data_IF_626683774496
#
_entry.id   IF_626683774496
#
_cell.length_a   1.000
_cell.length_b   1.000
_cell.length_c   1.000
_cell.angle_alpha   90.00
_cell.angle_beta   90.00
_cell.angle_gamma   90.00
#
_symmetry.space_group_name_H-M   'P 1'
#
loop_
_entity.id
_entity.type
_entity.pdbx_description
1 polymer ?
#
# COMPACT_ATOMS: atom_id res chain seq x y z
N UNK A 1 -1.30 13.25 -25.38
CA UNK A 1 -2.71 12.32 -25.73
C UNK A 1 -3.31 11.45 -27.30
N UNK A 2 -1.97 12.36 -28.01
CA UNK A 2 -1.70 11.70 -29.28
C UNK A 2 -0.71 10.42 -29.36
N UNK A 3 0.25 10.54 -28.71
CA UNK A 3 1.15 9.07 -27.98
C UNK A 3 0.49 8.00 -28.06
N UNK A 4 -0.51 8.14 -26.87
CA UNK A 4 -1.46 7.29 -26.44
C UNK A 4 -2.63 6.60 -27.58
N UNK A 5 -2.73 7.62 -28.56
CA UNK A 5 -3.53 7.53 -30.10
C UNK A 5 -2.51 6.50 -31.20
N UNK A 6 -1.44 6.83 -30.90
CA UNK A 6 -0.11 5.80 -31.67
C UNK A 6 -0.03 4.72 -31.45
N UNK A 7 -0.15 4.28 -29.79
CA UNK A 7 0.03 2.96 -29.23
C UNK A 7 -1.47 2.26 -29.50
N UNK A 8 -2.74 2.75 -30.38
CA UNK A 8 -3.62 2.07 -30.70
C UNK A 8 -3.39 1.63 -32.20
N UNK A 9 -2.72 2.31 -32.71
CA UNK A 9 -2.22 1.94 -34.19
C UNK A 9 -1.43 0.74 -34.24
N UNK A 10 -0.28 0.96 -33.08
CA UNK A 10 0.77 -0.06 -33.34
C UNK A 10 0.25 -1.09 -32.37
N UNK A 11 -0.94 -0.95 -31.60
CA UNK A 11 -1.03 -2.29 -30.86
C UNK A 11 -2.11 -3.28 -32.22
N UNK A 12 -2.96 -2.48 -33.27
CA UNK A 12 -2.79 -3.26 -34.16
C UNK A 12 -2.16 -4.04 -35.47
N UNK A 13 -0.99 -4.10 -35.27
CA UNK A 13 0.07 -4.84 -35.59
C UNK A 13 -0.27 -6.68 -35.24
N UNK A 14 -0.89 -7.29 -35.89
CA UNK A 14 -1.32 -8.37 -35.99
C UNK A 14 -1.40 -8.96 -37.41
N UNK A 15 -0.54 -10.42 -37.70
CA UNK A 15 -0.60 -11.10 -38.51
C UNK A 15 -1.65 -11.85 -38.43
N UNK A 16 -1.93 -12.82 -39.31
CA UNK A 16 -3.13 -14.22 -39.45
C UNK A 16 -2.66 -14.87 -38.72
N UNK A 17 -1.51 -15.07 -37.65
CA UNK A 17 -1.48 -16.19 -36.75
C UNK A 17 -1.03 -15.56 -35.93
N UNK A 18 -0.26 -13.99 -35.49
CA UNK A 18 0.41 -14.07 -34.10
C UNK A 18 0.37 -12.32 -33.66
N UNK A 19 -0.26 -11.52 -32.58
CA UNK A 19 0.61 -10.49 -32.23
C UNK A 19 1.88 -10.28 -32.36
N UNK A 20 2.04 -9.25 -32.96
CA UNK A 20 3.62 -8.40 -33.39
C UNK A 20 4.43 -8.07 -32.12
N UNK A 21 3.39 -7.13 -31.53
CA UNK A 21 3.90 -6.51 -30.41
C UNK A 21 3.39 -6.64 -29.00
N UNK A 22 4.12 -6.55 -27.83
CA UNK A 22 3.38 -6.66 -26.49
C UNK A 22 3.92 -5.31 -26.05
N UNK A 23 2.61 -4.47 -25.54
CA UNK A 23 2.42 -3.03 -24.93
C UNK A 23 2.13 -3.34 -23.37
N UNK A 24 2.90 -3.07 -22.47
CA UNK A 24 2.83 -2.65 -21.00
C UNK A 24 3.12 -0.99 -20.71
N UNK A 25 1.85 -0.96 -19.99
CA UNK A 25 1.57 0.08 -19.61
C UNK A 25 1.73 0.14 -18.06
N UNK A 26 3.03 1.49 -17.81
CA UNK A 26 3.12 1.50 -16.63
C UNK A 26 2.90 3.35 -16.78
N UNK A 27 1.87 3.56 -15.22
CA UNK A 27 2.02 4.86 -14.81
C UNK A 27 1.46 4.89 -13.51
N UNK A 28 1.07 6.57 -12.84
CA UNK A 28 0.50 6.56 -12.16
C UNK A 28 -1.53 6.66 -11.89
N UNK A 29 -1.62 6.55 -10.72
CA UNK A 29 -3.41 6.90 -10.67
C UNK A 29 -4.00 7.64 -11.97
N UNK A 30 -3.31 8.55 -12.33
CA UNK A 30 -4.03 9.56 -13.40
C UNK A 30 -3.80 8.76 -14.93
N UNK A 31 -3.29 8.03 -15.06
CA UNK A 31 -3.20 6.93 -16.16
C UNK A 31 -4.39 6.80 -16.54
N UNK A 32 -4.89 5.99 -15.79
CA UNK A 32 -6.50 5.24 -15.01
C UNK A 32 -7.23 5.75 -15.64
N UNK A 33 -7.27 7.17 -14.87
CA UNK A 33 -8.28 8.39 -15.43
C UNK A 33 -7.65 8.70 -16.27
N UNK A 34 -6.84 8.99 -16.64
CA UNK A 34 -6.81 9.44 -18.72
C UNK A 34 -7.15 8.29 -19.43
N UNK A 35 -6.72 6.61 -19.23
CA UNK A 35 -7.66 6.00 -19.74
C UNK A 35 -9.28 6.10 -20.26
N UNK A 36 -9.55 6.56 -19.26
CA UNK A 36 -10.97 6.61 -18.98
C UNK A 36 -11.57 7.18 -19.83
N UNK A 37 -11.40 8.62 -20.48
CA UNK A 37 -11.22 9.42 -21.47
C UNK A 37 -12.30 9.13 -22.37
N UNK A 38 -13.19 9.55 -22.70
CA UNK A 38 -13.85 8.91 -24.29
C UNK A 38 -13.08 8.60 -25.63
N UNK A 39 -12.20 9.78 -25.42
CA UNK A 39 -11.07 9.75 -26.64
C UNK A 39 -9.99 8.51 -26.28
N UNK A 40 -10.15 7.85 -25.62
CA UNK A 40 -9.01 6.67 -25.20
C UNK A 40 -10.13 5.17 -25.12
N UNK A 41 -11.30 5.57 -24.88
CA UNK A 41 -12.23 4.04 -24.66
C UNK A 41 -11.72 2.94 -25.48
N UNK A 42 -11.53 3.08 -26.93
CA UNK A 42 -11.02 1.95 -27.89
C UNK A 42 -9.71 1.35 -27.51
N UNK A 43 -8.50 2.09 -27.11
CA UNK A 43 -7.54 1.60 -26.58
C UNK A 43 -7.86 0.78 -25.46
N UNK A 44 -8.18 1.74 -23.94
CA UNK A 44 -8.92 0.93 -22.69
C UNK A 44 -9.37 -0.30 -22.68
N UNK A 45 -10.65 -0.46 -24.03
CA UNK A 45 -11.05 -2.27 -24.41
C UNK A 45 -10.19 -2.93 -24.78
N UNK A 46 -8.65 -3.14 -24.99
CA UNK A 46 -8.01 -3.68 -25.38
C UNK A 46 -7.12 -4.26 -24.12
N UNK A 47 -7.13 -3.14 -23.44
CA UNK A 47 -6.33 -3.55 -21.89
C UNK A 47 -7.05 -4.79 -21.63
N UNK A 48 -6.37 -5.89 -22.04
CA UNK A 48 -6.83 -7.87 -20.99
C UNK A 48 -6.48 -7.28 -19.68
N UNK A 49 -5.97 -7.18 -19.19
CA UNK A 49 -5.25 -6.84 -17.71
C UNK A 49 -5.04 -5.45 -17.11
N UNK A 50 -5.31 -5.23 -15.84
CA UNK A 50 -5.39 -4.03 -15.04
C UNK A 50 -5.02 -4.48 -13.98
N UNK A 51 -3.15 -4.01 -13.46
CA UNK A 51 -3.12 -4.63 -12.04
C UNK A 51 -2.61 -3.46 -11.05
N UNK A 52 -2.99 -2.94 -10.42
CA UNK A 52 -2.82 -1.82 -9.03
C UNK A 52 -1.73 -2.36 -8.62
N UNK A 53 -0.75 -1.65 -8.02
CA UNK A 53 -0.11 -1.76 -7.25
C UNK A 53 -0.38 -1.17 -5.77
N UNK A 54 -1.15 -2.73 -4.70
CA UNK A 54 -1.12 -2.06 -3.36
C UNK A 54 -0.30 -2.08 -2.56
N UNK A 55 -0.28 -0.98 -1.45
CA UNK A 55 0.86 -1.54 -0.60
C UNK A 55 1.30 -2.79 0.19
N UNK A 56 2.07 -2.96 0.48
CA UNK A 56 2.48 -4.64 1.02
C UNK A 56 1.59 -5.02 2.08
N UNK A 57 1.55 -5.77 2.77
CA UNK A 57 0.40 -6.81 4.04
C UNK A 57 1.55 -6.77 4.54
N UNK A 58 1.21 -6.68 6.03
CA UNK A 58 2.23 -7.41 7.31
C UNK A 58 3.17 -8.33 6.70
N UNK A 59 2.84 -9.16 6.16
CA UNK A 59 3.46 -10.49 6.29
C UNK A 59 4.51 -9.97 4.64
N UNK A 60 3.86 -9.87 3.83
CA UNK A 60 4.82 -9.07 2.81
C UNK A 60 5.84 -8.36 2.90
N UNK A 61 5.52 -7.20 3.90
CA UNK A 61 6.62 -6.59 4.47
C UNK A 61 7.68 -6.78 4.88
N UNK A 62 7.50 -8.18 6.03
CA UNK A 62 7.80 -8.78 6.55
C UNK A 62 9.21 -9.58 5.78
N UNK A 63 8.62 -10.17 4.59
CA UNK A 63 9.20 -11.08 3.61
C UNK A 63 9.90 -9.85 2.57
N UNK A 64 9.78 -8.96 2.58
CA UNK A 64 10.47 -7.51 1.60
C UNK A 64 11.51 -7.12 2.29
N UNK A 65 11.61 -6.85 4.04
CA UNK A 65 12.39 -6.60 4.33
C UNK A 65 14.02 -7.42 4.78
N UNK A 66 13.38 -9.01 4.87
CA UNK A 66 14.23 -10.10 4.89
C UNK A 66 15.12 -10.27 3.39
N UNK A 67 14.27 -10.44 2.72
CA UNK A 67 14.66 -10.23 1.16
C UNK A 67 15.74 -9.25 0.50
N UNK A 68 14.86 -8.06 0.76
CA UNK A 68 15.78 -6.31 0.92
C UNK A 68 17.50 -6.81 0.96
N UNK A 69 17.49 -6.99 2.52
CA UNK A 69 18.55 -7.31 3.35
C UNK A 69 20.04 -8.15 2.88
N UNK A 70 19.24 -9.72 2.15
CA UNK A 70 19.77 -10.50 1.84
C UNK A 70 20.61 -10.03 0.53
N UNK A 71 19.87 -9.55 0.04
CA UNK A 71 20.14 -9.29 -1.56
C UNK A 71 21.53 -7.92 -1.07
N UNK A 72 21.65 -6.93 -0.08
CA UNK A 72 22.05 -6.22 0.15
C UNK A 72 23.63 -6.44 0.78
N UNK A 73 23.91 -8.33 0.90
CA UNK A 73 24.86 -8.77 1.96
C UNK A 73 24.60 -8.81 3.38
N UNK A 74 23.78 -8.45 3.97
CA UNK A 74 23.53 -8.39 5.15
C UNK A 74 22.95 -10.33 5.80
N UNK A 75 23.75 -10.87 5.52
CA UNK A 75 22.92 -12.02 6.21
C UNK A 75 23.31 -12.46 7.84
N UNK A 76 24.08 -11.33 8.44
CA UNK A 76 24.68 -11.18 9.77
C UNK A 76 23.06 -10.46 10.32
N UNK A 77 22.65 -9.23 9.70
CA UNK A 77 21.56 -7.74 9.69
C UNK A 77 20.41 -8.92 10.76
N UNK A 78 19.95 -8.43 11.88
CA UNK A 78 18.51 -9.43 12.00
C UNK A 78 17.71 -8.25 12.26
N UNK A 79 16.36 -8.36 12.07
CA UNK A 79 15.15 -7.22 12.37
C UNK A 79 14.58 -8.33 13.46
N UNK A 80 14.03 -7.98 14.33
CA UNK A 80 13.38 -8.30 15.41
C UNK A 80 11.61 -8.42 15.01
N UNK A 81 11.24 -9.18 15.83
CA UNK A 81 9.47 -9.18 15.26
C UNK A 81 9.30 -7.53 15.55
N UNK A 82 9.33 -7.21 16.15
CA UNK A 82 9.19 -6.08 17.46
C UNK A 82 9.61 -4.63 15.88
N UNK A 83 11.13 -5.06 15.49
CA UNK A 83 11.00 -3.93 14.46
C UNK A 83 10.77 -4.24 13.38
N UNK A 84 10.31 -5.01 13.18
CA UNK A 84 9.45 -5.52 11.75
C UNK A 84 7.71 -4.81 11.84
N UNK A 85 7.27 -5.05 13.31
CA UNK A 85 5.86 -4.47 13.08
C UNK A 85 5.93 -3.13 13.40
N UNK A 86 6.74 -2.34 14.00
CA UNK A 86 6.62 -1.64 13.57
C UNK A 86 7.40 -0.61 12.40
N UNK A 87 7.98 -1.23 11.75
CA UNK A 87 8.63 -0.97 10.19
C UNK A 87 6.89 -1.08 9.73
N UNK A 88 6.06 -2.00 9.66
CA UNK A 88 4.90 -2.54 8.89
C UNK A 88 3.56 -1.14 9.12
N UNK A 89 4.09 -0.80 10.50
CA UNK A 89 3.01 0.51 11.16
C UNK A 89 3.18 1.56 11.02
N UNK A 90 4.25 2.34 10.63
CA UNK A 90 5.34 3.45 10.16
C UNK A 90 5.24 3.13 8.48
N UNK A 91 4.98 2.23 7.89
CA UNK A 91 5.33 2.40 6.44
C UNK A 91 3.72 1.74 5.72
N UNK A 92 2.97 1.30 6.50
CA UNK A 92 1.79 1.10 5.86
C UNK A 92 2.00 -0.11 4.73
N UNK A 93 2.87 -0.40 4.74
CA UNK A 93 3.27 -1.19 3.62
C UNK A 93 4.24 -1.03 2.17
N UNK A 94 4.45 0.59 2.49
CA UNK A 94 4.83 1.48 1.39
C UNK A 94 6.40 0.98 1.08
N UNK A 95 6.94 0.20 0.16
CA UNK A 95 8.37 -0.07 -0.12
C UNK A 95 9.28 0.67 0.45
N UNK A 96 8.55 2.37 -0.44
CA UNK A 96 9.98 3.64 -0.37
C UNK A 96 9.98 3.93 1.44
N UNK A 97 8.87 3.90 2.09
CA UNK A 97 8.73 4.24 3.36
C UNK A 97 9.84 3.32 4.04
N UNK A 98 9.31 1.74 4.05
CA UNK A 98 9.84 0.25 4.77
C UNK A 98 11.68 0.93 4.28
N UNK A 99 11.86 1.41 3.46
CA UNK A 99 13.41 1.57 2.54
C UNK A 99 13.99 2.89 3.58
N UNK A 100 13.41 3.71 3.77
CA UNK A 100 14.26 4.63 4.62
C UNK A 100 13.94 4.49 6.00
N UNK A 101 13.01 4.04 6.54
CA UNK A 101 12.99 3.44 8.00
C UNK A 101 13.65 2.49 8.43
N UNK A 102 14.30 1.42 7.20
CA UNK A 102 15.18 0.36 7.31
C UNK A 102 16.54 0.73 7.37
N UNK A 103 17.17 1.79 6.26
CA UNK A 103 18.26 2.15 6.47
C UNK A 103 18.77 3.27 7.25
N UNK A 104 17.94 3.87 7.87
CA UNK A 104 17.96 4.87 8.94
C UNK A 104 17.99 4.02 10.61
N UNK A 105 17.47 2.94 10.64
CA UNK A 105 17.51 2.21 11.62
C UNK A 105 18.80 1.31 11.45
N UNK A 106 19.49 0.53 10.33
CA UNK A 106 20.90 0.11 10.27
C UNK A 106 21.75 1.14 10.99
N UNK A 107 21.73 2.27 10.47
CA UNK A 107 22.55 3.55 10.95
C UNK A 107 22.76 3.63 12.37
N UNK A 108 21.36 3.79 12.93
CA UNK A 108 21.08 3.86 14.18
C UNK A 108 21.72 2.70 15.18
N UNK A 109 21.03 1.68 14.55
CA UNK A 109 22.27 -0.11 14.85
C UNK A 109 23.64 -0.08 15.20
N UNK A 110 24.55 0.44 13.76
CA UNK A 110 25.36 0.59 13.62
C UNK A 110 26.25 1.66 14.37
N UNK A 111 25.85 2.76 14.70
CA UNK A 111 26.20 3.67 15.64
C UNK A 111 26.73 2.71 17.31
N UNK A 112 25.68 1.83 17.60
CA UNK A 112 25.96 1.34 18.68
C UNK A 112 26.40 -0.14 18.70
N UNK A 113 27.50 -0.51 17.53
CA UNK A 113 27.80 -1.69 17.17
C UNK A 113 27.10 -3.04 17.17
N UNK A 114 25.85 -2.63 17.13
CA UNK A 114 25.19 -4.01 16.64
C UNK A 114 24.15 -4.34 15.86
N UNK A 115 24.45 -5.71 15.52
CA UNK A 115 23.51 -6.31 14.08
C UNK A 115 22.59 -6.58 13.99
N UNK A 116 22.01 -6.26 15.14
CA UNK A 116 20.20 -7.12 15.39
C UNK A 116 19.76 -5.01 15.75
N UNK A 117 18.65 -5.51 14.57
CA UNK A 117 17.44 -4.27 14.58
C UNK A 117 16.52 -4.49 15.34
N UNK A 118 16.20 -3.60 16.77
CA UNK A 118 15.85 -3.58 17.48
C UNK A 118 13.99 -2.36 17.20
N UNK A 119 13.45 -3.02 17.69
CA UNK A 119 12.24 -1.88 17.84
C UNK A 119 12.50 -0.66 18.31
N UNK A 120 13.39 0.13 19.01
CA UNK A 120 14.08 1.12 19.56
C UNK A 120 14.75 1.94 18.13
N UNK A 121 15.88 1.23 17.17
CA UNK A 121 16.56 1.47 16.03
C UNK A 121 15.21 2.38 15.17
N UNK A 122 13.69 2.12 15.26
CA UNK A 122 12.41 1.91 14.02
C UNK A 122 12.30 3.31 14.97
N UNK A 123 12.34 3.85 16.36
CA UNK A 123 11.62 4.84 16.51
C UNK A 123 12.46 5.62 16.61
N UNK A 124 14.02 5.82 16.76
CA UNK A 124 14.92 6.46 16.45
C UNK A 124 14.99 6.64 14.97
N UNK A 125 14.82 5.91 13.63
CA UNK A 125 14.58 6.32 12.31
C UNK A 125 13.62 7.27 11.51
N UNK A 126 12.33 6.57 12.97
CA UNK A 126 11.09 7.74 12.61
C UNK A 126 10.85 8.82 12.86
N UNK A 127 11.45 9.41 14.38
CA UNK A 127 11.86 10.77 14.60
C UNK A 127 12.91 11.93 13.95
N UNK A 128 13.68 11.01 12.73
CA UNK A 128 14.62 12.25 12.05
C UNK A 128 13.38 11.90 10.36
N UNK A 129 12.64 11.80 10.26
CA UNK A 129 11.60 11.15 9.04
C UNK A 129 10.85 12.56 8.88
N UNK A 130 11.16 13.26 8.04
CA UNK A 130 10.07 14.48 7.75
C UNK A 130 8.83 14.14 7.70
N UNK A 131 7.69 14.98 8.06
CA UNK A 131 6.18 14.44 7.96
C UNK A 131 5.88 14.22 6.81
N UNK A 132 6.38 14.85 6.14
CA UNK A 132 5.60 15.01 4.12
C UNK A 132 6.24 13.82 3.78
N UNK A 133 7.19 13.15 4.18
CA UNK A 133 7.76 11.94 3.44
C UNK A 133 6.03 10.46 3.81
N UNK A 134 5.45 10.81 4.89
CA UNK A 134 4.72 10.29 5.33
C UNK A 134 3.30 10.24 4.76
N UNK A 135 2.70 11.60 5.02
CA UNK A 135 1.74 12.39 4.67
C UNK A 135 1.07 12.06 3.03
N UNK A 136 2.02 11.17 2.77
CA UNK A 136 1.38 10.95 1.11
C UNK A 136 0.14 9.76 1.21
N UNK A 137 0.25 9.01 2.04
CA UNK A 137 -0.24 7.67 2.64
C UNK A 137 -1.50 8.42 3.57
N UNK A 138 -2.49 9.06 3.53
CA UNK A 138 -3.83 9.40 4.34
C UNK A 138 -4.66 7.90 4.36
N UNK A 139 -4.57 7.45 5.40
CA UNK A 139 -5.57 6.22 5.85
C UNK A 139 -6.95 7.11 5.32
N UNK A 140 -8.20 5.61 4.27
CA UNK A 140 -9.45 6.94 4.50
C UNK A 140 -9.97 6.48 5.81
N UNK A 141 -10.11 7.11 5.85
CA UNK A 141 -10.98 7.44 7.85
C UNK A 141 -12.34 6.82 7.56
N UNK A 142 -12.77 6.69 6.35
CA UNK A 142 -14.22 6.26 5.97
C UNK A 142 -14.70 5.32 6.41
N UNK A 143 -13.87 3.69 6.65
CA UNK A 143 -14.08 2.74 6.94
C UNK A 143 -14.52 2.66 8.71
N UNK A 144 -13.47 3.51 9.44
CA UNK A 144 -13.64 3.73 11.21
C UNK A 144 -14.64 4.54 11.39
N UNK A 145 -15.01 5.18 10.07
CA UNK A 145 -16.26 6.07 10.50
C UNK A 145 -17.49 4.73 10.21
N UNK A 146 -17.91 4.47 8.82
CA UNK A 146 -18.18 3.12 9.32
C UNK A 146 -18.40 1.81 10.07
N UNK A 147 -17.29 1.16 10.67
CA UNK A 147 -17.36 0.69 11.84
C UNK A 147 -18.32 1.59 13.28
N UNK A 148 -18.00 2.27 13.06
CA UNK A 148 -18.23 3.27 14.31
C UNK A 148 -19.88 3.42 14.35
N UNK A 149 -20.28 3.77 13.21
CA UNK A 149 -22.15 3.79 12.71
C UNK A 149 -22.36 2.88 12.93
N UNK A 150 -21.83 1.48 12.37
CA UNK A 150 -22.39 0.28 12.85
C UNK A 150 -22.80 -0.03 14.32
N UNK A 151 -21.87 0.10 14.98
CA UNK A 151 -21.87 0.10 16.62
C UNK A 151 -23.13 0.93 17.19
N UNK A 152 -22.68 2.28 16.84
CA UNK A 152 -24.17 2.88 17.25
C UNK A 152 -25.58 2.55 16.73
N UNK A 153 -25.82 1.87 15.48
CA UNK A 153 -27.14 1.67 15.36
C UNK A 153 -27.46 0.27 16.18
N UNK A 154 -26.55 -0.35 16.36
CA UNK A 154 -26.97 -1.70 17.14
C UNK A 154 -27.04 -1.44 18.84
N UNK A 155 -26.46 -0.63 18.78
CA UNK A 155 -26.90 0.45 20.61
C UNK A 155 -28.21 1.24 20.71
N UNK A 156 -28.44 1.74 19.53
CA UNK A 156 -30.09 2.60 19.65
C UNK A 156 -30.71 1.15 19.51
N UNK A 157 -30.32 0.53 18.76
CA UNK A 157 -32.09 -0.64 18.63
C UNK A 157 -32.13 -1.60 19.57
N UNK A 158 -30.69 -1.85 20.85
CA UNK A 158 -31.05 -2.28 21.89
C UNK A 158 -31.12 -1.41 23.07
N UNK A 159 -31.54 -0.23 22.98
CA UNK A 159 -31.98 0.16 23.30
C UNK A 159 -33.48 0.86 23.41
N UNK A 160 -33.40 0.51 22.36
CA UNK A 160 -34.89 0.60 21.78
C UNK A 160 -36.02 -0.45 22.03
N UNK A 161 -35.26 -1.49 22.03
CA UNK A 161 -36.29 -2.95 22.40
C UNK A 161 -36.06 -2.59 23.95
N UNK A 162 -35.26 -2.69 24.98
CA UNK A 162 -35.08 -2.25 26.38
C UNK A 162 -36.28 -1.36 26.56
N UNK A 163 -36.65 -0.40 26.25
CA UNK A 163 -37.20 0.81 26.43
C UNK A 163 -38.90 0.16 25.77
N UNK A 164 -38.48 -0.50 24.71
CA UNK A 164 -40.72 -1.24 24.43
C UNK A 164 -40.46 -2.04 25.64
N UNK A 165 -39.39 -3.01 26.09
CA UNK A 165 -40.02 -4.25 27.13
C UNK A 165 -40.28 -3.90 28.34
N UNK A 166 -40.00 -2.50 29.06
CA UNK A 166 -39.93 -1.72 30.08
C UNK A 166 -41.23 -0.99 30.30
N UNK A 167 -41.54 -0.45 29.31
CA UNK A 167 -42.67 0.56 29.18
C UNK A 167 -43.72 0.32 28.34
N UNK A 168 -43.64 -0.48 27.31
CA UNK A 168 -44.69 -0.80 26.61
C UNK A 168 -45.37 -2.02 26.83
N UNK A 169 -44.38 -3.23 27.74
CA UNK A 169 -44.99 -4.23 28.22
C UNK A 169 -45.63 -4.67 29.34
N UNK A 170 -46.19 -3.77 30.31
CA UNK A 170 -47.11 -3.83 31.25
C UNK A 170 -48.36 -3.18 30.94
#
# INVERSE_FOLDING_TARGET
>A
IDTLEELRTLSNLETDKEKLVQIILLGQPELEEKLKLPQLRQLNQRITSKVFLEPLTKDETKKYVIHHIKEAGGEKIKFTNMALSKIYKYSKGIPRIINILSSRALMAAYLENSTDIKGKHIEAARYTLNPDIVAGYKESKKEYYLVILLILLNIIGILYIIYKLLFEGA
#
